data_IF_656664603469
#
_entry.id   IF_656664603469
#
_cell.length_a   1.000
_cell.length_b   1.000
_cell.length_c   1.000
_cell.angle_alpha   90.00
_cell.angle_beta   90.00
_cell.angle_gamma   90.00
#
_symmetry.space_group_name_H-M   'P 1'
#
loop_
_entity.id
_entity.type
_entity.pdbx_description
1 polymer ?
#
# COMPACT_ATOMS: atom_id res chain seq x y z
N UNK A 1 -3.65 -31.97 -10.26
CA UNK A 1 -3.38 -30.71 -11.18
C UNK A 1 -3.95 -29.62 -10.57
N UNK A 2 -2.98 -28.31 -10.48
CA UNK A 2 -3.87 -27.06 -9.92
C UNK A 2 -3.86 -26.94 -11.66
N UNK A 3 -5.24 -25.56 -11.44
CA UNK A 3 -5.97 -25.05 -12.38
C UNK A 3 -4.51 -24.13 -12.54
N UNK A 4 -4.28 -23.77 -14.24
CA UNK A 4 -3.51 -22.51 -14.64
C UNK A 4 -3.93 -21.44 -14.87
N UNK A 5 -4.12 -20.85 -13.59
CA UNK A 5 -5.29 -19.89 -13.53
C UNK A 5 -4.47 -18.21 -13.02
N UNK A 6 -3.41 -18.28 -13.10
CA UNK A 6 -1.72 -17.35 -12.04
C UNK A 6 -0.84 -17.32 -13.27
N UNK A 7 -1.79 -16.63 -14.63
CA UNK A 7 -0.67 -15.80 -15.22
C UNK A 7 -1.09 -14.47 -15.62
N UNK A 8 -1.89 -13.84 -15.07
CA UNK A 8 -2.13 -12.58 -15.49
C UNK A 8 -1.66 -12.00 -13.96
N UNK A 9 -0.58 -11.13 -14.01
CA UNK A 9 0.17 -10.18 -13.27
C UNK A 9 -0.74 -9.08 -13.02
N UNK A 10 -1.02 -9.31 -11.89
CA UNK A 10 -2.09 -8.33 -11.30
C UNK A 10 -3.23 -8.83 -10.32
N UNK A 11 -2.95 -9.90 -9.43
CA UNK A 11 -3.96 -10.58 -8.16
C UNK A 11 -3.13 -9.69 -7.16
N UNK A 12 -4.12 -9.20 -6.17
CA UNK A 12 -3.79 -8.53 -5.48
C UNK A 12 -3.53 -8.97 -4.13
N UNK A 13 -2.72 -8.86 -3.06
CA UNK A 13 -2.76 -9.33 -1.53
C UNK A 13 -3.37 -8.58 -0.55
N UNK A 14 -4.55 -9.40 -0.07
CA UNK A 14 -5.17 -8.20 1.22
C UNK A 14 -5.06 -9.29 2.24
N UNK A 15 -5.23 -8.06 3.00
CA UNK A 15 -5.56 -8.90 4.61
C UNK A 15 -6.70 -9.34 5.24
N UNK A 16 -7.38 -10.04 5.70
CA UNK A 16 -8.51 -10.63 6.41
C UNK A 16 -8.62 -10.57 7.59
N UNK A 17 -9.87 -10.45 8.69
CA UNK A 17 -10.19 -10.69 9.37
C UNK A 17 -11.61 -11.62 9.42
N UNK A 18 -11.26 -12.75 10.19
CA UNK A 18 -12.50 -13.77 10.19
C UNK A 18 -13.42 -13.68 11.22
N UNK A 19 -14.57 -13.37 11.38
CA UNK A 19 -15.43 -12.91 12.85
C UNK A 19 -15.69 -14.41 13.70
N UNK A 20 -15.79 -15.26 12.74
CA UNK A 20 -16.31 -16.11 13.21
C UNK A 20 -14.95 -17.51 13.68
N UNK A 21 -13.86 -17.31 13.85
CA UNK A 21 -12.84 -17.78 14.62
C UNK A 21 -11.73 -17.04 14.88
N UNK A 22 -12.07 -16.15 15.18
CA UNK A 22 -11.30 -14.53 15.45
C UNK A 22 -9.93 -14.34 14.97
N UNK A 23 -9.28 -15.17 13.74
CA UNK A 23 -8.25 -15.10 13.09
C UNK A 23 -7.99 -14.28 11.98
N UNK A 24 -6.58 -13.60 11.77
CA UNK A 24 -6.17 -12.94 10.67
C UNK A 24 -5.64 -14.18 9.44
N UNK A 25 -5.73 -13.49 8.47
CA UNK A 25 -5.05 -14.40 7.56
C UNK A 25 -4.96 -13.60 6.06
N UNK A 26 -3.70 -13.77 4.94
CA UNK A 26 -3.73 -12.58 4.10
C UNK A 26 -4.17 -14.04 2.67
N UNK A 27 -4.50 -13.32 1.95
CA UNK A 27 -4.82 -14.02 0.37
C UNK A 27 -4.60 -13.52 -0.58
N UNK A 28 -3.87 -14.07 -1.74
CA UNK A 28 -3.91 -13.35 -2.90
C UNK A 28 -5.40 -13.58 -4.16
N UNK A 29 -5.91 -12.76 -3.89
CA UNK A 29 -7.06 -13.17 -4.57
C UNK A 29 -7.40 -11.95 -5.44
N UNK A 30 -8.48 -12.23 -6.45
CA UNK A 30 -9.38 -11.55 -6.69
C UNK A 30 -10.37 -10.11 -6.22
N UNK A 31 -10.67 -8.88 -7.07
CA UNK A 31 -11.52 -8.19 -6.01
C UNK A 31 -12.72 -8.69 -6.46
N UNK A 32 -12.86 -9.71 -7.69
CA UNK A 32 -14.62 -10.14 -7.50
C UNK A 32 -14.32 -11.61 -7.18
N UNK A 33 -14.08 -11.96 -5.93
CA UNK A 33 -14.02 -13.55 -5.79
C UNK A 33 -13.88 -13.28 -4.04
N UNK A 34 -14.79 -14.16 -3.84
CA UNK A 34 -15.33 -14.10 -2.29
C UNK A 34 -14.52 -14.58 -1.13
N UNK A 35 -13.54 -14.29 -0.40
CA UNK A 35 -12.93 -14.79 0.50
C UNK A 35 -13.39 -15.83 1.58
N UNK A 36 -11.98 -16.99 1.54
CA UNK A 36 -12.75 -18.34 2.13
C UNK A 36 -11.69 -18.32 3.53
N UNK A 37 -11.84 -18.25 5.07
CA UNK A 37 -11.73 -18.20 6.14
C UNK A 37 -10.33 -19.88 5.95
N UNK A 38 -9.30 -19.92 5.86
CA UNK A 38 -8.20 -20.96 5.29
C UNK A 38 -9.00 -22.10 6.71
N UNK A 39 -8.59 -21.17 8.21
CA UNK A 39 -9.08 -22.04 9.63
C UNK A 39 -10.23 -22.51 9.63
N UNK A 40 -11.38 -21.86 9.47
CA UNK A 40 -12.88 -22.49 9.48
C UNK A 40 -13.75 -22.63 8.60
N UNK A 41 -13.28 -22.47 7.10
CA UNK A 41 -14.02 -22.14 6.19
C UNK A 41 -15.42 -21.58 5.99
N UNK A 42 -15.41 -20.60 6.79
CA UNK A 42 -16.53 -19.41 6.61
C UNK A 42 -16.25 -18.46 5.57
N UNK A 43 -17.61 -17.87 4.76
CA UNK A 43 -17.21 -17.12 3.71
C UNK A 43 -17.52 -15.71 4.02
N UNK A 44 -17.13 -15.47 5.45
CA UNK A 44 -17.64 -14.21 6.23
C UNK A 44 -16.52 -13.37 6.74
N UNK A 45 -15.33 -13.27 5.80
CA UNK A 45 -13.80 -12.76 6.14
C UNK A 45 -13.97 -11.67 5.60
N UNK A 46 -13.52 -10.57 6.59
CA UNK A 46 -13.61 -9.07 6.41
C UNK A 46 -12.64 -8.85 6.26
N UNK A 47 -12.37 -7.92 4.88
CA UNK A 47 -11.18 -7.31 4.15
C UNK A 47 -10.43 -5.90 5.07
N UNK A 48 -9.29 -6.08 6.08
CA UNK A 48 -8.63 -5.46 6.60
C UNK A 48 -7.86 -4.06 6.23
N UNK A 49 -8.27 -2.66 6.13
CA UNK A 49 -7.84 -1.67 5.72
C UNK A 49 -6.48 -1.37 6.49
N UNK A 50 -5.91 -1.03 5.32
CA UNK A 50 -4.43 -0.72 6.22
C UNK A 50 -4.16 1.38 6.01
N UNK A 51 -4.37 1.14 7.65
CA UNK A 51 -4.11 2.86 8.09
C UNK A 51 -3.05 3.75 7.07
N UNK A 52 -3.38 4.64 6.64
CA UNK A 52 -2.39 5.50 5.96
C UNK A 52 -1.45 6.14 7.13
N UNK A 53 -0.06 6.10 7.40
CA UNK A 53 0.49 6.68 8.35
C UNK A 53 0.32 8.43 8.51
N UNK A 54 0.15 9.00 8.96
CA UNK A 54 0.01 10.25 9.69
C UNK A 54 1.10 11.16 9.06
N UNK A 55 0.82 12.45 8.79
CA UNK A 55 2.05 12.94 7.70
C UNK A 55 2.30 13.84 8.66
N UNK A 56 3.01 13.52 10.05
CA UNK A 56 3.01 14.35 11.05
C UNK A 56 4.57 15.16 10.47
N UNK A 57 4.95 15.00 9.85
CA UNK A 57 6.50 16.03 9.13
C UNK A 57 6.68 16.16 8.41
N UNK A 58 5.89 15.66 7.21
CA UNK A 58 6.74 15.54 5.76
C UNK A 58 6.72 16.95 5.73
N UNK A 59 5.68 17.85 5.28
CA UNK A 59 6.01 18.99 4.70
C UNK A 59 7.67 19.91 5.37
N UNK A 60 7.36 19.55 6.63
CA UNK A 60 8.55 20.59 6.89
C UNK A 60 9.90 19.88 6.69
N UNK A 61 9.88 18.60 6.90
CA UNK A 61 11.20 17.67 6.29
C UNK A 61 11.60 17.77 4.89
N UNK A 62 10.41 18.27 4.01
CA UNK A 62 10.48 17.84 2.35
C UNK A 62 11.35 19.97 1.90
N UNK A 63 10.67 20.42 3.03
CA UNK A 63 10.85 22.02 3.07
C UNK A 63 12.62 22.23 3.49
N UNK A 64 13.09 21.36 4.32
CA UNK A 64 14.52 21.41 4.97
C UNK A 64 15.24 20.59 3.92
N UNK A 65 14.93 19.80 3.47
CA UNK A 65 15.87 18.97 2.45
C UNK A 65 15.54 19.90 0.72
N UNK A 66 14.79 20.53 0.55
CA UNK A 66 14.75 21.22 -0.91
C UNK A 66 15.42 22.37 -0.45
N UNK A 67 15.86 23.44 0.65
CA UNK A 67 16.66 24.18 1.01
C UNK A 67 18.33 23.56 1.27
N UNK A 68 18.44 22.50 1.67
CA UNK A 68 19.68 21.89 1.48
C UNK A 68 20.41 21.71 -0.03
N UNK A 69 19.28 20.97 -0.33
CA UNK A 69 19.50 20.83 -2.02
C UNK A 69 19.95 22.35 -2.80
N UNK A 70 18.96 23.10 -2.74
CA UNK A 70 19.09 24.28 -3.01
C UNK A 70 20.81 25.20 -2.98
N UNK A 71 20.72 25.05 -1.29
CA UNK A 71 22.62 25.40 -0.73
C UNK A 71 23.73 24.51 -1.19
N UNK A 72 23.35 23.24 -1.69
CA UNK A 72 24.41 22.28 -1.98
C UNK A 72 24.69 22.16 -3.97
N UNK A 73 23.63 23.31 -4.34
CA UNK A 73 23.84 23.08 -5.97
C UNK A 73 23.46 22.45 -6.31
N UNK A 74 22.38 21.45 -5.79
CA UNK A 74 21.55 19.77 -6.68
C UNK A 74 20.35 20.88 -7.35
N UNK A 75 20.38 21.58 -7.01
CA UNK A 75 19.14 22.37 -7.81
C UNK A 75 19.68 23.55 -8.90
N UNK A 76 21.02 23.39 -9.48
CA UNK A 76 21.38 24.41 -10.03
C UNK A 76 21.07 24.41 -11.89
N UNK A 77 20.57 23.46 -11.59
CA UNK A 77 20.24 22.80 -13.74
C UNK A 77 18.27 23.31 -13.94
N UNK A 78 17.93 23.92 -12.50
CA UNK A 78 16.68 23.77 -12.53
C UNK A 78 16.21 25.79 -13.20
N UNK A 79 15.09 25.81 -13.69
CA UNK A 79 14.85 27.45 -14.16
C UNK A 79 14.74 28.00 -12.76
N UNK A 80 14.60 29.32 -13.24
CA UNK A 80 14.50 30.37 -12.32
C UNK A 80 12.95 29.85 -11.54
N UNK A 81 12.22 29.53 -12.13
CA UNK A 81 10.43 29.61 -12.07
C UNK A 81 10.45 28.19 -11.36
N UNK A 82 11.32 26.90 -11.76
CA UNK A 82 11.03 25.57 -11.24
C UNK A 82 11.88 25.94 -9.63
N UNK A 83 12.87 26.47 -9.36
CA UNK A 83 13.68 26.13 -8.09
C UNK A 83 12.81 26.96 -6.86
N UNK A 84 11.44 27.47 -7.38
CA UNK A 84 10.78 28.38 -5.70
C UNK A 84 9.91 27.76 -5.32
N UNK A 85 9.25 26.42 -5.37
CA UNK A 85 8.62 25.42 -5.15
C UNK A 85 8.73 24.74 -4.01
#
# INVERSE_FOLDING_TARGET
>A
MPPEQDRRLGVPLYNFHCPDCDKEFELLISSSDTPVCPSCGSTRAEQMVSRIAPDQKLKAVAKAWRAQATKEGHTSNFAGGDRKR
#
